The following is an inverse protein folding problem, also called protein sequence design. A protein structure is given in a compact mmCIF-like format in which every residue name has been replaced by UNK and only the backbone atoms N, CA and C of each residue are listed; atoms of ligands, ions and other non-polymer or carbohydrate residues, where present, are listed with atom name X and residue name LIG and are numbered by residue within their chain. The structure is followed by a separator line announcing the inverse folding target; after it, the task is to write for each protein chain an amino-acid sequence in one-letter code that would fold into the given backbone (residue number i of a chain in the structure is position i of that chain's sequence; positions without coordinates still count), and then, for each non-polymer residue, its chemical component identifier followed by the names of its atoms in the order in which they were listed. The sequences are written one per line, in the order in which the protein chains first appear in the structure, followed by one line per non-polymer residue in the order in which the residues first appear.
data_IF_330550384022
#
_entry.id   IF_330550384022
#
_cell.length_a   1.000
_cell.length_b   1.000
_cell.length_c   1.000
_cell.angle_alpha   90.00
_cell.angle_beta   90.00
_cell.angle_gamma   90.00
#
_symmetry.space_group_name_H-M   'P 1'
#
loop_
_entity.id
_entity.type
_entity.pdbx_description
1 polymer ?
#
# COMPACT_ATOMS: atom_id res chain seq x y z
N UNK A 1 -10.92 -8.00 -2.91
CA UNK A 1 -11.68 -8.10 -2.12
C UNK A 1 -12.07 -6.74 -1.68
N UNK A 2 -12.74 -6.96 -2.76
CA UNK A 2 -13.74 -5.27 -1.78
C UNK A 2 -14.50 -5.35 -0.74
N UNK A 3 -14.61 -6.08 -0.24
CA UNK A 3 -14.95 -6.48 1.29
C UNK A 3 -13.99 -5.78 2.29
N UNK A 4 -12.76 -5.56 2.18
CA UNK A 4 -11.75 -5.68 3.11
C UNK A 4 -11.09 -3.99 3.37
N UNK A 5 -11.73 -3.34 1.91
CA UNK A 5 -11.85 -2.02 2.36
C UNK A 5 -12.88 -1.41 3.21
N UNK A 6 -13.96 -1.70 2.94
CA UNK A 6 -15.34 -1.56 3.49
C UNK A 6 -15.48 -2.09 5.51
N UNK A 7 -14.87 -3.17 5.37
CA UNK A 7 -14.25 -3.79 7.02
C UNK A 7 -13.26 -2.20 8.02
N UNK A 8 -12.19 -2.37 7.05
CA UNK A 8 -11.83 -1.28 7.64
C UNK A 8 -11.85 0.17 7.51
N UNK A 9 -12.68 0.87 6.90
CA UNK A 9 -12.48 2.14 6.43
C UNK A 9 -12.76 3.18 7.68
N UNK A 10 -13.50 2.62 9.08
CA UNK A 10 -13.45 3.39 9.68
C UNK A 10 -12.10 3.27 10.91
N UNK A 11 -11.46 2.45 10.20
CA UNK A 11 -10.10 2.44 11.44
C UNK A 11 -9.17 3.15 10.81
N UNK A 12 -8.23 4.16 12.12
CA UNK A 12 -7.68 5.32 11.85
C UNK A 12 -6.43 5.10 11.20
N UNK A 13 -6.22 3.68 10.85
CA UNK A 13 -5.19 3.14 10.08
C UNK A 13 -5.38 3.42 8.62
N UNK A 14 -6.35 2.63 8.32
CA UNK A 14 -6.73 2.64 7.07
C UNK A 14 -7.18 3.67 6.90
N UNK A 15 -7.45 4.57 7.16
CA UNK A 15 -8.04 6.29 7.00
C UNK A 15 -6.90 6.91 6.19
N UNK A 16 -5.52 6.90 6.73
CA UNK A 16 -4.31 7.19 6.31
C UNK A 16 -4.08 7.47 4.62
N UNK A 17 -4.71 6.12 4.03
CA UNK A 17 -4.78 5.98 2.49
C UNK A 17 -5.19 6.83 2.02
N UNK A 18 -6.47 7.77 2.95
CA UNK A 18 -7.23 8.78 2.25
C UNK A 18 -6.25 10.53 2.31
N UNK A 19 -5.15 10.26 2.89
CA UNK A 19 -4.84 11.52 2.99
C UNK A 19 -3.59 11.90 1.72
N UNK A 20 -3.18 10.17 1.28
CA UNK A 20 -2.79 10.35 -0.24
C UNK A 20 -3.17 10.86 -1.32
N UNK A 21 -4.93 11.07 -0.96
CA UNK A 21 -5.58 11.87 -2.32
C UNK A 21 -5.84 13.03 -1.93
N UNK A 22 -5.78 13.70 -1.02
CA UNK A 22 -5.89 14.49 -0.56
C UNK A 22 -4.55 15.60 -0.32
N UNK A 23 -3.98 15.84 -1.48
CA UNK A 23 -2.45 16.53 -1.69
C UNK A 23 -2.52 17.32 -2.50
N UNK A 24 -1.65 18.41 -2.41
CA UNK A 24 -1.26 19.76 -3.06
C UNK A 24 -0.07 19.15 -4.48
N UNK A 25 -0.78 19.03 -5.59
CA UNK A 25 -0.38 18.74 -7.25
C UNK A 25 0.70 19.66 -7.29
N UNK A 26 2.73 19.17 -7.38
CA UNK A 26 3.54 20.46 -7.92
C UNK A 26 3.33 20.64 -8.96
N UNK A 27 4.16 22.16 -9.32
CA UNK A 27 3.62 22.06 -10.98
C UNK A 27 4.21 21.55 -11.92
N UNK A 28 5.90 21.32 -11.52
CA UNK A 28 7.06 20.88 -11.68
C UNK A 28 7.64 19.24 -12.75
N UNK A 29 6.01 18.36 -11.74
CA UNK A 29 6.31 16.82 -11.44
C UNK A 29 6.36 16.54 -12.95
N UNK A 30 5.82 16.90 -14.04
CA UNK A 30 5.12 15.97 -15.01
C UNK A 30 6.60 15.83 -15.73
N UNK A 31 7.61 16.66 -15.76
CA UNK A 31 9.10 16.65 -16.14
C UNK A 31 9.77 15.36 -15.56
N UNK A 32 9.59 14.64 -14.30
CA UNK A 32 10.31 13.71 -13.73
C UNK A 32 9.06 12.37 -14.19
N UNK A 33 7.78 12.62 -14.74
CA UNK A 33 7.05 11.26 -14.85
C UNK A 33 6.66 11.41 -16.31
N UNK A 34 7.78 12.05 -17.49
CA UNK A 34 7.28 12.07 -18.68
C UNK A 34 7.06 10.73 -19.53
N UNK A 35 7.37 9.99 -18.77
CA UNK A 35 7.68 8.91 -19.94
C UNK A 35 6.28 8.13 -19.38
N UNK A 36 5.87 8.46 -18.12
CA UNK A 36 4.93 7.49 -17.45
C UNK A 36 3.35 8.50 -18.56
N UNK A 37 3.59 9.68 -18.46
CA UNK A 37 2.34 10.75 -18.60
C UNK A 37 2.28 10.20 -20.14
N UNK A 38 3.50 9.19 -21.28
CA UNK A 38 3.53 9.72 -22.82
C UNK A 38 2.71 8.26 -22.45
N UNK A 39 2.28 7.12 -21.59
CA UNK A 39 2.06 5.86 -22.04
C UNK A 39 0.50 5.45 -22.32
N UNK A 40 -0.31 6.76 -21.88
CA UNK A 40 -2.18 6.30 -22.00
C UNK A 40 -1.83 8.15 -22.07
N UNK A 41 -1.90 8.74 -22.65
CA UNK A 41 -1.60 10.41 -23.03
C UNK A 41 -3.59 10.54 -22.43
N UNK A 42 -4.74 9.92 -23.53
CA UNK A 42 -5.47 10.25 -23.19
C UNK A 42 -6.33 10.11 -22.14
N UNK A 43 -5.56 9.11 -21.13
CA UNK A 43 -6.09 8.42 -20.14
C UNK A 43 -5.65 9.13 -18.78
N UNK A 44 -6.39 10.03 -18.16
CA UNK A 44 -6.05 10.88 -16.88
C UNK A 44 -5.32 10.27 -15.96
N UNK A 45 -5.65 9.17 -15.49
CA UNK A 45 -5.12 8.19 -14.43
C UNK A 45 -3.90 8.68 -13.94
N UNK A 46 -2.90 8.03 -15.32
CA UNK A 46 -1.87 8.08 -14.73
C UNK A 46 -1.14 9.57 -14.34
N UNK A 47 -1.48 10.60 -15.55
CA UNK A 47 -1.76 12.25 -14.81
C UNK A 47 -2.05 11.99 -13.21
N UNK A 48 -2.99 11.36 -12.60
CA UNK A 48 -4.06 11.92 -11.45
C UNK A 48 -2.54 10.78 -10.60
N UNK A 49 -2.44 9.95 -10.65
CA UNK A 49 -1.39 8.97 -9.97
C UNK A 49 -0.55 9.46 -9.76
N UNK A 50 0.14 9.97 -10.85
CA UNK A 50 1.27 10.35 -10.63
C UNK A 50 1.69 12.03 -10.04
N UNK A 51 0.87 12.65 -10.33
CA UNK A 51 0.27 14.20 -9.25
C UNK A 51 0.71 14.00 -8.10
N UNK A 52 -0.43 13.36 -7.56
CA UNK A 52 -0.59 12.69 -6.01
C UNK A 52 0.70 12.04 -5.79
N UNK A 53 1.54 11.41 -6.36
CA UNK A 53 2.41 10.54 -5.76
C UNK A 53 3.58 11.67 -5.36
N UNK A 54 3.61 12.69 -6.64
CA UNK A 54 4.83 13.39 -6.13
C UNK A 54 4.06 14.56 -4.87
N UNK A 55 3.16 14.97 -5.11
CA UNK A 55 2.74 15.99 -4.06
C UNK A 55 3.26 15.21 -2.31
N UNK A 56 2.76 14.19 -2.45
CA UNK A 56 2.85 12.79 -1.43
C UNK A 56 4.53 13.12 -0.74
N UNK A 57 5.26 12.65 -1.79
CA UNK A 57 6.93 12.95 -1.97
C UNK A 57 7.45 14.00 -1.48
N UNK A 58 7.00 14.63 -1.88
CA UNK A 58 7.30 16.44 -0.92
C UNK A 58 7.26 16.72 -0.19
N UNK A 59 5.61 16.31 0.71
CA UNK A 59 5.21 15.96 2.11
C UNK A 59 5.68 15.85 2.67
N UNK A 60 6.29 14.62 2.41
CA UNK A 60 7.60 13.47 2.92
C UNK A 60 8.76 14.22 3.42
N UNK A 61 9.07 14.70 2.33
CA UNK A 61 10.19 15.33 2.30
C UNK A 61 10.69 16.66 2.97
N UNK A 62 9.58 17.39 3.46
CA UNK A 62 9.61 18.07 3.87
C UNK A 62 8.78 17.88 5.24
N UNK A 63 8.79 16.77 5.87
CA UNK A 63 8.40 16.54 6.81
C UNK A 63 9.33 16.55 8.06
N UNK A 64 9.03 17.24 9.12
CA UNK A 64 9.27 17.46 10.63
C UNK A 64 9.22 16.13 11.87
N UNK A 65 8.34 15.06 10.85
CA UNK A 65 8.13 14.09 12.11
C UNK A 65 9.67 13.40 11.92
N UNK A 66 9.58 12.36 12.93
CA UNK A 66 10.54 11.26 12.87
C UNK A 66 10.79 10.40 12.00
N UNK A 67 12.33 10.10 11.95
CA UNK A 67 12.25 8.73 11.03
C UNK A 67 11.63 7.51 10.74
N UNK A 68 11.18 7.66 11.89
CA UNK A 68 10.14 6.23 11.97
C UNK A 68 9.19 6.33 11.43
N UNK A 69 8.58 7.79 11.84
CA UNK A 69 7.10 8.14 10.74
C UNK A 69 6.95 8.26 9.27
N UNK A 70 8.17 8.87 9.26
CA UNK A 70 8.46 8.95 7.34
C UNK A 70 8.71 7.68 7.02
N UNK A 71 9.01 6.75 7.85
CA UNK A 71 9.17 5.30 7.09
C UNK A 71 7.97 4.82 7.04
N UNK A 72 7.30 4.91 8.17
CA UNK A 72 5.45 4.10 8.00
C UNK A 72 5.04 4.87 7.15
N UNK A 73 4.87 6.03 7.00
CA UNK A 73 4.25 7.19 5.70
C UNK A 73 5.01 6.58 4.15
N UNK A 74 5.97 6.98 4.16
CA UNK A 74 6.40 5.64 2.95
C UNK A 74 6.03 4.76 2.99
N UNK A 75 5.61 3.57 3.21
CA UNK A 75 5.48 2.52 3.77
C UNK A 75 4.15 2.44 3.29
N UNK A 76 2.95 3.41 3.69
CA UNK A 76 1.61 3.22 3.42
C UNK A 76 1.58 4.11 1.89
N UNK A 77 2.16 4.58 1.16
CA UNK A 77 2.16 5.27 -0.07
C UNK A 77 2.91 4.25 -1.12
N UNK A 78 3.73 3.52 0.03
CA UNK A 78 4.04 2.09 -1.51
C UNK A 78 2.72 1.28 -2.06
N UNK A 79 2.07 0.44 -0.48
CA UNK A 79 0.66 0.19 -0.95
C UNK A 79 -0.22 0.97 -1.37
N UNK A 80 -0.12 1.86 -1.11
CA UNK A 80 -0.97 3.16 -2.00
C UNK A 80 -0.92 3.02 -3.69
N UNK A 81 0.32 3.19 -3.93
CA UNK A 81 0.64 3.37 -5.41
C UNK A 81 0.50 2.35 -6.28
N UNK A 82 0.85 0.63 -5.59
CA UNK A 82 0.75 -0.64 -6.47
C UNK A 82 -0.69 -1.09 -6.32
N UNK A 83 -1.88 -0.20 -5.48
CA UNK A 83 -2.84 -0.74 -5.32
C UNK A 83 -4.28 0.41 -6.05
N UNK A 84 -3.75 1.51 -5.91
CA UNK A 84 -4.26 2.38 -7.33
C UNK A 84 -3.65 2.08 -8.53
N UNK A 85 -2.31 1.39 -9.00
CA UNK A 85 -2.12 0.62 -10.10
C UNK A 85 -2.81 -0.21 -10.40
N UNK A 86 -3.16 -1.49 -9.52
CA UNK A 86 -3.67 -2.46 -9.85
C UNK A 86 -5.02 -2.37 -10.49
N UNK A 87 -6.12 -1.51 -9.43
CA UNK A 87 -7.35 -1.16 -9.72
C UNK A 87 -7.39 -0.59 -11.03
N UNK A 88 -6.93 0.25 -11.31
CA UNK A 88 -7.25 0.77 -12.46
C UNK A 88 -6.05 0.04 -14.30
N UNK A 89 -5.17 -0.89 -13.81
CA UNK A 89 -4.71 -1.55 -14.83
C UNK A 89 -4.30 -3.12 -14.93
N UNK A 90 -5.29 -3.55 -13.92
CA UNK A 90 -5.28 -4.99 -13.61
C UNK A 90 -5.58 -5.61 -15.34
N UNK A 91 -6.30 -4.99 -16.09
CA UNK A 91 -6.57 -5.75 -17.35
C UNK A 91 -5.60 -5.31 -18.46
N UNK A 92 -4.89 -4.57 -18.60
CA UNK A 92 -3.80 -4.19 -19.24
C UNK A 92 -3.20 -4.67 -19.23
N UNK A 93 -2.81 -5.07 -20.78
CA UNK A 93 -1.39 -5.58 -21.10
C UNK A 93 -0.27 -5.51 -21.03
N UNK A 94 -0.22 -3.56 -20.54
CA UNK A 94 0.88 -3.07 -20.54
C UNK A 94 1.03 -2.99 -19.17
N UNK A 95 0.20 -3.03 -18.41
CA UNK A 95 0.78 -3.15 -16.33
C UNK A 95 1.77 -2.83 -15.88
N UNK A 96 2.54 -3.56 -16.49
CA UNK A 96 3.79 -3.56 -16.15
C UNK A 96 5.03 -2.47 -16.57
N UNK A 97 4.75 -1.95 -18.05
CA UNK A 97 5.37 -1.06 -18.75
C UNK A 97 4.85 0.56 -17.89
N UNK A 98 3.49 0.44 -17.28
CA UNK A 98 3.24 1.17 -16.59
C UNK A 98 3.22 1.52 -15.52
N UNK A 99 3.56 0.58 -15.02
CA UNK A 99 4.20 0.39 -13.61
C UNK A 99 5.58 0.60 -13.57
N UNK A 100 6.17 0.44 -14.14
CA UNK A 100 8.15 0.93 -14.36
C UNK A 100 7.94 2.19 -14.42
N UNK A 101 7.58 2.76 -15.65
CA UNK A 101 7.20 4.04 -15.65
C UNK A 101 7.25 5.35 -14.71
N UNK A 102 5.56 4.73 -13.79
CA UNK A 102 5.60 5.56 -12.62
C UNK A 102 6.82 5.22 -11.69
N UNK A 103 7.22 4.08 -11.45
CA UNK A 103 8.30 4.07 -10.32
C UNK A 103 9.47 4.84 -10.87
N UNK A 104 9.65 5.25 -12.46
CA UNK A 104 11.30 5.88 -12.46
C UNK A 104 10.60 6.79 -12.33
N UNK A 105 9.57 8.14 -12.53
CA UNK A 105 9.01 9.10 -12.32
C UNK A 105 9.12 9.40 -10.62
N UNK A 106 8.89 8.33 -10.02
CA UNK A 106 9.15 8.70 -8.25
C UNK A 106 10.53 8.58 -8.03
N UNK A 107 11.37 8.23 -8.56
CA UNK A 107 13.40 8.43 -8.54
C UNK A 107 13.49 9.35 -8.93
N UNK A 108 12.87 9.64 -10.47
CA UNK A 108 13.44 11.23 -11.09
C UNK A 108 13.14 12.09 -9.99
N UNK A 109 11.89 12.27 -9.80
CA UNK A 109 11.30 13.40 -8.66
C UNK A 109 11.65 13.47 -7.41
N UNK A 110 12.04 12.51 -6.58
CA UNK A 110 13.08 11.84 -5.28
C UNK A 110 14.53 12.99 -5.59
N UNK A 111 14.82 12.52 -6.79
CA UNK A 111 16.35 13.25 -6.77
C UNK A 111 16.22 14.82 -7.27
N UNK A 112 15.02 15.44 -7.66
CA UNK A 112 14.79 16.69 -8.12
C UNK A 112 14.68 17.47 -6.79
N UNK A 113 13.92 16.79 -6.00
CA UNK A 113 13.69 17.52 -4.64
C UNK A 113 14.36 16.92 -3.60
N UNK A 114 15.30 16.14 -3.41
CA UNK A 114 16.49 15.59 -2.86
C UNK A 114 15.78 15.00 -2.02
N UNK A 115 14.88 13.80 -1.80
CA UNK A 115 14.32 13.25 -0.83
C UNK A 115 14.70 12.04 -0.79
N UNK A 116 15.28 11.80 0.66
CA UNK A 116 16.10 10.65 1.28
C UNK A 116 15.30 9.77 2.39
N UNK A 117 13.99 10.37 2.31
CA UNK A 117 12.93 10.06 3.25
C UNK A 117 12.05 9.11 2.91
N UNK A 118 12.04 8.54 1.68
CA UNK A 118 10.90 7.70 0.91
C UNK A 118 11.36 7.08 -0.57
N UNK A 119 12.06 6.41 -0.48
CA UNK A 119 12.46 5.72 -1.97
C UNK A 119 11.61 4.99 -2.25
N UNK A 120 11.04 4.35 -3.68
CA UNK A 120 10.59 3.37 -4.42
C UNK A 120 11.05 2.18 -4.22
N UNK A 121 10.41 0.95 -3.43
CA UNK A 121 11.22 -0.29 -4.00
C UNK A 121 10.70 -0.72 -5.26
N UNK A 122 11.09 -1.12 -6.01
CA UNK A 122 10.92 -1.77 -7.37
C UNK A 122 11.88 -2.85 -7.58
N UNK A 123 11.04 -3.77 -8.12
CA UNK A 123 11.96 -4.96 -8.45
C UNK A 123 11.39 -5.14 -10.33
N UNK A 124 12.06 -5.32 -11.27
CA UNK A 124 11.92 -5.49 -12.80
C UNK A 124 11.01 -6.78 -12.95
N UNK A 125 11.23 -7.73 -12.03
CA UNK A 125 10.31 -8.86 -11.32
C UNK A 125 8.60 -8.80 -10.39
N UNK A 126 8.23 -7.37 -11.04
CA UNK A 126 7.08 -7.38 -10.33
C UNK A 126 6.08 -8.06 -10.35
N UNK A 127 5.78 -8.68 -9.12
CA UNK A 127 4.72 -9.23 -8.91
C UNK A 127 3.17 -8.40 -7.94
N UNK A 128 2.37 -7.87 -8.94
CA UNK A 128 1.78 -6.86 -8.30
C UNK A 128 0.67 -7.55 -7.39
N UNK A 129 0.51 -8.40 -7.74
CA UNK A 129 -0.65 -9.65 -7.01
C UNK A 129 -0.07 -10.01 -5.68
N UNK A 130 1.54 -9.76 -5.21
CA UNK A 130 2.13 -10.19 -4.16
C UNK A 130 2.24 -8.76 -3.39
N UNK A 131 2.42 -7.44 -4.12
CA UNK A 131 2.49 -6.45 -3.32
C UNK A 131 0.70 -5.61 -2.82
N UNK A 132 -0.48 -6.19 -3.47
CA UNK A 132 -1.66 -6.16 -3.36
C UNK A 132 -1.63 -7.11 -2.01
N UNK A 133 -1.51 -8.90 -1.86
CA UNK A 133 -1.12 -9.48 -0.97
C UNK A 133 -0.52 -8.97 0.21
N UNK A 134 0.35 -7.83 0.01
CA UNK A 134 1.73 -7.38 1.02
C UNK A 134 0.68 -5.99 1.92
N UNK A 135 0.15 -5.49 1.36
CA UNK A 135 -1.03 -4.55 1.37
C UNK A 135 -1.68 -5.05 2.61
N UNK A 136 -2.71 -6.64 2.31
CA UNK A 136 -3.27 -7.09 3.10
C UNK A 136 -2.78 -7.65 4.60
N UNK A 137 -2.04 -7.99 4.55
CA UNK A 137 -0.42 -8.05 5.61
C UNK A 137 -0.66 -6.55 6.19
N UNK A 138 -0.12 -5.88 5.41
CA UNK A 138 0.03 -4.84 6.16
C UNK A 138 -1.20 -4.10 6.91
N UNK A 139 -2.52 -4.15 6.18
CA UNK A 139 -3.62 -3.42 6.85
C UNK A 139 -3.91 -3.84 7.75
N UNK A 140 -4.06 -5.67 8.39
CA UNK A 140 -4.35 -6.40 9.02
C UNK A 140 -3.81 -6.34 10.61
N UNK A 141 -2.19 -6.34 10.08
CA UNK A 141 -1.25 -5.86 11.18
C UNK A 141 -1.57 -4.22 11.81
N UNK A 142 -1.46 -3.54 10.99
CA UNK A 142 -2.17 -2.12 11.70
C UNK A 142 -3.27 -1.87 12.21
N UNK A 143 -4.10 -2.76 11.46
CA UNK A 143 -5.69 -2.97 12.00
C UNK A 143 -5.87 -4.24 13.01
N UNK A 144 -4.90 -4.45 13.57
CA UNK A 144 -5.37 -5.75 14.72
C UNK A 144 -6.10 -5.50 15.87
N UNK A 145 -5.13 -4.41 16.49
CA UNK A 145 -6.09 -3.73 17.97
C UNK A 145 -7.93 -3.24 17.31
N UNK A 146 -7.47 -2.72 16.47
CA UNK A 146 -9.05 -2.19 15.78
C UNK A 146 -9.75 -3.10 15.50
N UNK A 147 -9.20 -4.67 14.45
CA UNK A 147 -10.09 -5.62 14.30
C UNK A 147 -10.38 -6.41 15.41
N UNK A 148 -9.55 -6.49 16.31
CA UNK A 148 -10.06 -7.11 17.89
C UNK A 148 -11.21 -6.44 18.93
N UNK A 149 -11.21 -5.30 18.46
CA UNK A 149 -12.51 -4.59 19.41
C UNK A 149 -13.14 -4.76 18.79
N UNK A 150 -13.96 -4.37 17.19
CA UNK A 150 -14.50 -4.53 16.76
C UNK A 150 -15.02 -5.83 16.30
N UNK A 151 -14.96 -7.00 16.58
CA UNK A 151 -14.81 -8.06 16.59
C UNK A 151 -16.05 -8.90 17.62
N UNK A 152 -15.88 -8.06 18.63
CA UNK A 152 -16.31 -9.12 19.97
C UNK A 152 -17.59 -8.38 19.89
N UNK A 153 -18.45 -7.55 19.32
CA UNK A 153 -19.97 -6.80 19.69
C UNK A 153 -20.70 -6.52 18.28
N UNK A 154 -20.62 -6.88 16.68
CA UNK A 154 -21.65 -6.93 15.83
C UNK A 154 -21.88 -8.09 14.97
N UNK A 155 -22.76 -8.50 15.83
CA UNK A 155 -23.61 -9.74 14.74
C UNK A 155 -23.67 -10.12 13.39
N UNK A 156 -23.83 -8.63 12.91
CA UNK A 156 -24.34 -8.63 11.51
C UNK A 156 -22.94 -8.50 10.35
N UNK A 157 -21.86 -8.63 11.15
CA UNK A 157 -20.74 -8.69 10.02
C UNK A 157 -19.65 -9.77 10.52
N UNK A 158 -20.16 -10.66 11.26
CA UNK A 158 -19.29 -11.35 11.43
C UNK A 158 -19.08 -12.58 10.33
N UNK A 159 -19.73 -12.89 9.28
CA UNK A 159 -19.42 -13.55 8.14
C UNK A 159 -18.32 -12.63 7.50
N UNK A 160 -18.41 -11.40 6.92
CA UNK A 160 -17.33 -10.58 6.44
C UNK A 160 -15.79 -10.60 7.08
N UNK A 161 -16.26 -10.31 8.85
CA UNK A 161 -14.87 -10.62 9.29
C UNK A 161 -14.38 -12.06 9.21
N UNK A 162 -14.93 -12.91 9.25
CA UNK A 162 -14.86 -14.69 9.22
C UNK A 162 -14.24 -14.64 7.77
N UNK A 163 -14.57 -13.90 6.22
CA UNK A 163 -14.11 -14.58 5.46
C UNK A 163 -12.73 -13.58 5.45
N UNK A 164 -13.05 -12.38 5.20
CA UNK A 164 -11.90 -11.64 6.28
C UNK A 164 -10.11 -12.17 6.96
N UNK A 165 -10.69 -12.27 8.11
CA UNK A 165 -9.35 -13.01 8.43
C UNK A 165 -9.05 -14.61 7.88
N UNK A 166 -9.64 -15.40 7.86
CA UNK A 166 -9.86 -16.65 6.73
C UNK A 166 -8.77 -16.48 5.52
N UNK A 167 -8.83 -15.37 5.20
CA UNK A 167 -8.45 -14.67 4.03
C UNK A 167 -6.50 -14.48 4.28
N UNK A 168 -6.37 -13.79 5.22
CA UNK A 168 -5.36 -13.01 6.23
C UNK A 168 -4.93 -14.23 6.55
N UNK A 169 -5.48 -15.20 7.24
CA UNK A 169 -4.46 -16.26 7.51
C UNK A 169 -3.82 -17.11 6.57
N UNK A 170 -4.07 -17.39 5.66
CA UNK A 170 -3.76 -17.89 4.22
C UNK A 170 -2.23 -17.10 3.56
N UNK A 171 -2.89 -15.94 3.27
CA UNK A 171 -1.56 -14.47 3.64
C UNK A 171 -0.65 -14.51 4.37
N UNK A 172 -1.01 -15.01 5.76
CA UNK A 172 -0.09 -15.05 6.56
C UNK A 172 1.18 -16.47 6.82
N UNK A 173 0.45 -17.88 6.75
CA UNK A 173 0.89 -19.01 6.43
C UNK A 173 2.55 -18.62 4.80
N UNK A 174 2.04 -17.82 4.16
CA UNK A 174 2.67 -17.75 2.96
C UNK A 174 3.99 -16.84 3.60
N UNK A 175 3.36 -15.77 4.25
CA UNK A 175 4.37 -14.95 4.95
C UNK A 175 5.54 -15.33 6.02
N UNK A 176 4.56 -16.21 6.59
CA UNK A 176 5.92 -17.22 7.31
C UNK A 176 6.93 -17.83 6.57
N UNK A 177 6.40 -17.94 5.06
CA UNK A 177 8.03 -18.33 4.38
C UNK A 177 8.26 -16.94 4.06
N UNK A 178 9.45 -16.72 4.09
CA UNK A 178 10.78 -15.27 4.30
C UNK A 178 11.16 -15.69 2.57
N UNK A 179 10.87 -16.82 1.63
CA UNK A 179 11.14 -16.71 0.27
C UNK A 179 9.75 -16.29 -0.63
N UNK A 180 8.87 -16.49 -0.28
CA UNK A 180 7.20 -16.27 -0.71
C UNK A 180 7.09 -14.41 -1.37
N UNK A 181 7.30 -13.88 -0.29
CA UNK A 181 7.25 -12.44 -0.77
C UNK A 181 8.41 -12.47 -1.09
N UNK A 182 9.24 -10.54 -1.91
CA UNK A 182 10.30 -10.36 -1.91
C UNK A 182 10.95 -9.43 -0.61
N UNK A 183 11.97 -9.19 -0.66
CA UNK A 183 12.59 -8.84 0.39
C UNK A 183 12.16 -7.23 0.77
N UNK A 184 12.06 -6.76 -0.46
CA UNK A 184 11.27 -5.75 -0.40
C UNK A 184 9.73 -5.35 0.44
N UNK A 185 8.78 -6.30 -0.21
CA UNK A 185 7.35 -6.29 0.53
C UNK A 185 7.66 -6.75 2.21
N UNK A 186 8.97 -8.15 2.27
CA UNK A 186 8.98 -8.13 3.74
C UNK A 186 9.61 -7.37 4.48
N UNK A 187 10.22 -6.01 4.20
CA UNK A 187 10.90 -5.47 4.81
C UNK A 187 9.55 -4.07 5.27
N UNK A 188 8.48 -4.06 4.72
CA UNK A 188 7.40 -3.48 4.99
C UNK A 188 6.35 -3.91 6.28
N UNK A 189 6.94 -5.20 6.69
CA UNK A 189 6.09 -6.13 7.11
C UNK A 189 6.94 -6.44 8.49
N UNK A 190 8.25 -6.39 8.80
CA UNK A 190 9.46 -6.93 9.50
C UNK A 190 8.69 -7.10 10.66
N UNK A 191 8.28 -5.84 10.70
CA UNK A 191 7.83 -5.37 12.69
C UNK A 191 6.93 -6.62 12.97
N UNK A 192 5.55 -7.24 12.15
CA UNK A 192 5.42 -8.08 13.02
C UNK A 192 5.07 -9.61 12.63
N UNK A 193 6.72 -9.72 12.91
CA UNK A 193 6.88 -11.27 13.00
C UNK A 193 6.39 -11.76 14.35
N UNK A 194 6.02 -11.56 15.35
CA UNK A 194 5.28 -11.73 16.49
C UNK A 194 4.09 -12.62 15.81
N UNK A 195 4.03 -13.59 16.65
CA UNK A 195 3.03 -14.64 16.93
C UNK A 195 1.93 -13.96 17.51
N UNK A 196 2.22 -12.69 17.93
CA UNK A 196 0.56 -11.75 19.00
C UNK A 196 -0.52 -11.83 17.05
N UNK A 197 0.11 -11.35 16.28
CA UNK A 197 -0.67 -11.10 15.37
C UNK A 197 -0.81 -12.59 14.35
N UNK A 198 -1.04 -14.00 15.01
CA UNK A 198 -1.28 -15.06 14.23
C UNK A 198 -2.97 -14.58 13.97
N UNK A 199 -3.32 -14.76 12.97
CA UNK A 199 -4.80 -14.82 12.55
C UNK A 199 -5.45 -16.02 13.15
N UNK A 200 -4.91 -17.15 13.23
CA UNK A 200 -5.42 -18.56 13.91
C UNK A 200 -5.96 -18.02 15.79
N UNK A 201 -4.96 -17.22 16.36
CA UNK A 201 -5.71 -16.25 17.81
C UNK A 201 -7.17 -15.85 17.44
N UNK A 202 -7.53 -14.88 16.56
CA UNK A 202 -8.73 -14.30 16.21
C UNK A 202 -9.34 -15.67 15.89
N UNK A 203 -9.39 -16.13 15.12
CA UNK A 203 -10.02 -17.76 14.93
C UNK A 203 -10.63 -18.47 15.96
N UNK A 204 -9.83 -18.16 16.74
CA UNK A 204 -9.84 -19.40 18.31
C UNK A 204 -10.86 -18.55 18.71
N UNK A 205 -10.50 -16.96 18.99
CA UNK A 205 -11.50 -16.16 19.97
C UNK A 205 -13.24 -16.26 19.64
N UNK A 206 -13.21 -16.90 18.20
CA UNK A 206 -14.64 -16.70 17.24
C UNK A 206 -15.28 -18.21 17.35
N UNK A 207 -15.06 -19.19 17.82
CA UNK A 207 -15.65 -20.24 17.72
C UNK A 207 -15.89 -20.90 19.28
#
# INVERSE_FOLDING_TARGET
MEYADDLLKESNEYKKYNEFNNVNIPNDYESSFNDALKMEPSNNIIKDICGKLAGNLKNISQSTESAKNNEQKCAYLHFWLYDNISRNFENNDRIKDITENITDGWINYNHIISNENCSIRFSSDINLKKWIEGKFLHDYFKNFDYLKKTYGFNDYKCEEYSKYISHINILYKNYKNIYYYSYDINRHLLSYSSEIYDPTKLISELQ
#
